data_IF_136548181697
#
_entry.id   IF_136548181697
#
_cell.length_a   1.000
_cell.length_b   1.000
_cell.length_c   1.000
_cell.angle_alpha   90.00
_cell.angle_beta   90.00
_cell.angle_gamma   90.00
#
_symmetry.space_group_name_H-M   'P 1'
#
loop_
_entity.id
_entity.type
_entity.pdbx_description
1 polymer ?
#
# COMPACT_ATOMS: atom_id res chain seq x y z
N UNK A 1 -0.20 16.69 5.17
CA UNK A 1 1.53 16.96 4.82
C UNK A 1 1.75 15.68 4.04
N UNK A 2 2.46 16.57 3.19
CA UNK A 2 3.06 15.35 1.48
C UNK A 2 4.27 15.38 2.07
N UNK A 3 4.18 14.37 2.90
CA UNK A 3 5.68 13.87 3.18
C UNK A 3 6.04 13.30 1.30
N UNK A 4 6.76 13.91 0.85
CA UNK A 4 7.78 13.67 -0.56
C UNK A 4 9.05 12.36 0.03
N UNK A 5 9.27 12.33 1.20
CA UNK A 5 9.66 10.99 1.62
C UNK A 5 9.70 10.43 2.99
N UNK A 6 10.17 9.24 3.19
CA UNK A 6 10.11 8.26 4.46
C UNK A 6 11.06 7.68 4.73
N UNK A 7 11.56 7.30 5.57
CA UNK A 7 12.18 6.44 6.35
C UNK A 7 12.17 5.01 6.16
N UNK A 8 13.13 3.74 5.23
CA UNK A 8 12.17 2.44 5.44
C UNK A 8 12.09 1.83 6.34
N UNK A 9 12.87 2.17 7.46
CA UNK A 9 12.53 1.85 8.90
C UNK A 9 11.49 2.44 10.07
N UNK A 10 10.77 3.55 9.55
CA UNK A 10 9.41 3.87 9.89
C UNK A 10 8.39 3.19 9.55
N UNK A 11 8.58 3.07 7.81
CA UNK A 11 7.29 2.17 7.28
C UNK A 11 7.28 0.97 7.56
N UNK A 12 8.68 -0.06 7.91
CA UNK A 12 8.66 -1.16 8.50
C UNK A 12 7.83 -1.34 9.84
N UNK A 13 8.85 -0.55 10.80
CA UNK A 13 7.78 -0.52 12.15
C UNK A 13 6.22 -0.09 12.41
N UNK A 14 5.83 0.98 11.18
CA UNK A 14 4.22 1.09 11.49
C UNK A 14 3.34 -0.40 10.98
N UNK A 15 4.03 -0.76 9.52
CA UNK A 15 3.88 -2.82 9.22
C UNK A 15 3.99 -3.82 10.11
N UNK A 16 5.15 -3.39 11.15
CA UNK A 16 5.20 -4.63 12.23
C UNK A 16 6.19 -5.48 10.90
N UNK A 17 7.22 -5.63 10.15
CA UNK A 17 7.99 -6.44 9.59
C UNK A 17 9.38 -5.29 9.45
N UNK A 18 9.48 -5.16 10.92
CA UNK A 18 11.04 -4.58 10.73
C UNK A 18 12.35 -5.56 10.12
N UNK A 19 11.68 -6.68 10.35
CA UNK A 19 12.38 -8.44 10.17
C UNK A 19 12.70 -7.84 8.32
N UNK A 20 12.23 -7.27 7.76
CA UNK A 20 12.63 -6.76 6.07
C UNK A 20 13.32 -6.04 6.10
N UNK A 21 14.26 -5.16 6.78
CA UNK A 21 14.32 -4.29 6.70
C UNK A 21 16.11 -4.62 5.48
N UNK A 22 16.93 -5.65 5.92
CA UNK A 22 18.31 -5.66 5.21
C UNK A 22 18.00 -6.46 3.71
N UNK A 23 16.70 -7.17 3.94
CA UNK A 23 16.45 -7.62 2.57
C UNK A 23 16.19 -6.85 1.91
N UNK A 24 15.14 -6.28 1.90
CA UNK A 24 14.07 -4.65 1.37
C UNK A 24 15.77 -3.51 0.81
N UNK A 25 16.59 -3.50 1.83
CA UNK A 25 18.00 -3.13 1.62
C UNK A 25 18.68 -3.72 0.09
N UNK A 26 19.08 -4.87 0.46
CA UNK A 26 19.76 -5.68 -0.59
C UNK A 26 19.34 -5.13 -2.11
N UNK A 27 17.38 -5.89 -1.89
CA UNK A 27 17.07 -5.91 -3.35
C UNK A 27 17.31 -4.18 -3.93
N UNK A 28 16.81 -2.95 -3.35
CA UNK A 28 17.07 -1.82 -4.01
C UNK A 28 18.36 -1.40 -4.55
N UNK A 29 19.63 -2.05 -4.91
CA UNK A 29 20.60 -2.24 -5.30
C UNK A 29 20.48 -1.91 -6.93
N UNK A 30 19.49 -2.88 -7.04
CA UNK A 30 18.46 -2.66 -8.38
C UNK A 30 17.42 -1.58 -8.69
N UNK A 31 16.79 -1.05 -8.09
CA UNK A 31 15.69 -0.36 -8.31
C UNK A 31 15.54 0.51 -9.59
N UNK A 32 16.25 0.61 -10.64
CA UNK A 32 16.21 1.12 -11.79
C UNK A 32 15.35 -0.28 -12.73
N UNK A 33 16.33 -1.27 -12.86
CA UNK A 33 15.77 -2.51 -13.00
C UNK A 33 15.03 -3.81 -13.15
N UNK A 34 14.68 -3.64 -11.68
CA UNK A 34 13.89 -4.50 -10.53
C UNK A 34 13.33 -3.55 -9.58
N UNK A 35 12.68 -2.96 -9.90
CA UNK A 35 11.69 -1.51 -8.62
C UNK A 35 11.07 -2.33 -8.05
N UNK A 36 11.08 -1.65 -6.76
CA UNK A 36 10.15 -2.62 -5.51
C UNK A 36 9.02 -0.91 -5.27
N UNK A 37 7.92 -1.66 -4.98
CA UNK A 37 6.99 -1.18 -4.48
C UNK A 37 6.52 -1.66 -2.85
N UNK A 38 6.57 -0.52 -2.27
CA UNK A 38 6.71 -0.70 -0.49
C UNK A 38 5.32 0.29 -0.17
N UNK A 39 4.48 -0.50 0.62
CA UNK A 39 3.81 -0.70 0.99
C UNK A 39 3.81 -0.16 2.47
N UNK A 40 3.27 1.33 2.53
CA UNK A 40 3.32 1.95 4.30
C UNK A 40 1.65 2.03 4.60
N UNK A 41 1.35 0.94 5.24
CA UNK A 41 -0.31 1.18 5.73
C UNK A 41 -0.70 1.45 7.04
N UNK A 42 -1.16 2.41 6.78
CA UNK A 42 -1.26 3.30 7.90
C UNK A 42 -3.10 3.19 8.61
N UNK A 43 -3.00 3.32 9.52
CA UNK A 43 -4.38 3.13 10.29
C UNK A 43 -5.06 1.97 10.30
N UNK A 44 -4.70 0.91 10.25
CA UNK A 44 -5.01 -0.29 9.25
C UNK A 44 -6.02 -0.92 10.54
N UNK A 45 -6.00 -1.15 11.65
CA UNK A 45 -6.65 -1.41 12.63
C UNK A 45 -8.19 -0.56 12.68
N UNK A 46 -8.27 1.18 12.32
CA UNK A 46 -9.20 1.81 12.37
C UNK A 46 -10.09 0.91 11.05
N UNK A 47 -9.38 0.61 9.39
CA UNK A 47 -10.53 0.42 8.66
C UNK A 47 -10.93 -0.68 8.51
N UNK A 48 -9.91 -1.87 9.66
CA UNK A 48 -10.59 -3.34 9.80
C UNK A 48 -11.65 -2.77 10.33
N UNK A 49 -11.68 -2.09 11.62
CA UNK A 49 -12.42 -1.71 12.78
C UNK A 49 -13.88 -0.93 11.96
N UNK A 50 -14.06 0.02 10.92
CA UNK A 50 -14.77 0.37 9.79
C UNK A 50 -15.51 -0.53 9.13
N UNK A 51 -14.76 -1.67 8.80
CA UNK A 51 -15.39 -2.82 7.99
C UNK A 51 -16.23 -3.88 8.50
N UNK A 52 -15.95 -4.05 10.09
CA UNK A 52 -16.65 -5.00 10.67
C UNK A 52 -17.94 -3.80 11.22
N UNK A 53 -17.94 -2.68 11.47
CA UNK A 53 -19.16 -1.63 11.73
C UNK A 53 -19.79 -1.59 10.17
N UNK A 54 -19.23 -1.62 8.89
CA UNK A 54 -19.69 -1.73 7.87
C UNK A 54 -20.78 -3.18 7.73
N UNK A 55 -20.21 -3.54 8.28
CA UNK A 55 -20.55 -5.21 7.81
C UNK A 55 -21.68 -5.42 9.03
N UNK A 56 -21.92 -5.10 10.37
CA UNK A 56 -22.48 -4.64 11.24
C UNK A 56 -23.78 -4.22 10.81
N UNK A 57 -23.92 -2.70 10.81
CA UNK A 57 -25.25 -2.07 9.98
C UNK A 57 -25.66 -2.36 8.51
N UNK A 58 -25.05 -3.32 7.99
CA UNK A 58 -24.99 -4.16 6.37
C UNK A 58 -26.29 -5.40 7.05
N UNK A 59 -25.77 -5.61 8.32
CA UNK A 59 -26.80 -7.08 8.55
C UNK A 59 -28.01 -6.92 9.03
N UNK A 60 -28.14 -5.44 9.72
CA UNK A 60 -28.96 -5.06 10.51
C UNK A 60 -30.78 -5.08 10.06
N UNK A 61 -31.89 -5.11 10.56
CA UNK A 61 -32.97 -4.71 10.37
C UNK A 61 -33.27 -3.84 9.49
N UNK A 62 -33.33 -3.37 7.95
CA UNK A 62 -33.48 -2.20 7.22
C UNK A 62 -31.97 -1.87 6.54
N UNK A 63 -31.21 -2.75 7.14
CA UNK A 63 -29.61 -2.43 6.58
C UNK A 63 -29.51 -2.43 5.24
N UNK A 64 -28.50 -1.43 4.64
CA UNK A 64 -28.56 -1.22 3.02
C UNK A 64 -27.05 -2.26 2.91
N UNK A 65 -27.30 -3.06 2.05
CA UNK A 65 -26.04 -3.87 1.47
C UNK A 65 -24.91 -3.24 1.37
N UNK A 66 -24.01 -3.82 1.47
CA UNK A 66 -22.33 -3.06 1.48
C UNK A 66 -22.76 -3.39 -0.14
N UNK A 67 -21.35 -2.70 -1.27
CA UNK A 67 -21.27 -3.13 -2.46
C UNK A 67 -20.74 -4.72 -2.53
N UNK A 68 -20.59 -4.99 -3.63
CA UNK A 68 -19.47 -6.06 -3.83
C UNK A 68 -17.69 -5.68 -3.10
N UNK A 69 -17.12 -6.91 -2.07
CA UNK A 69 -15.93 -6.61 -1.82
C UNK A 69 -14.71 -7.21 -3.20
N UNK A 70 -14.10 -5.92 -3.70
CA UNK A 70 -13.25 -6.26 -4.16
C UNK A 70 -12.01 -6.40 -4.02
N UNK A 71 -11.34 -6.84 -2.57
CA UNK A 71 -10.59 -7.78 -1.66
C UNK A 71 -10.96 -9.28 -1.77
N UNK A 72 -12.26 -9.41 -1.92
CA UNK A 72 -12.55 -10.79 -1.36
C UNK A 72 -11.71 -11.43 -0.05
N UNK A 73 -12.65 -10.46 0.44
CA UNK A 73 -11.78 -10.49 2.28
C UNK A 73 -12.63 -11.82 2.64
N UNK A 74 -12.45 -12.75 3.48
CA UNK A 74 -13.80 -12.97 4.67
C UNK A 74 -14.34 -12.80 5.08
N UNK A 75 -15.56 -13.08 6.05
CA UNK A 75 -16.35 -12.93 6.96
C UNK A 75 -15.78 -12.09 8.65
N UNK A 76 -14.93 -12.67 8.85
CA UNK A 76 -14.22 -12.15 9.80
C UNK A 76 -12.88 -11.76 9.33
N UNK A 77 -12.42 -10.56 9.15
CA UNK A 77 -11.30 -9.46 8.71
C UNK A 77 -10.47 -9.40 10.26
N UNK A 78 -9.28 -9.26 9.94
CA UNK A 78 -8.15 -8.91 10.83
C UNK A 78 -7.24 -7.99 10.14
N UNK A 79 -6.44 -7.41 10.94
CA UNK A 79 -4.99 -6.57 10.20
C UNK A 79 -4.69 -7.86 9.01
N UNK A 80 -4.05 -8.77 9.27
CA UNK A 80 -3.23 -9.55 8.73
C UNK A 80 -3.44 -9.90 7.08
N UNK A 81 -5.05 -10.38 7.36
CA UNK A 81 -5.74 -10.59 5.87
C UNK A 81 -6.10 -9.00 5.04
N UNK A 82 -6.09 -8.60 5.93
CA UNK A 82 -6.56 -7.11 5.29
C UNK A 82 -5.22 -6.74 4.61
N UNK A 83 -4.36 -6.49 5.26
CA UNK A 83 -2.79 -6.27 4.48
C UNK A 83 -2.38 -7.04 3.32
N UNK A 84 -2.51 -8.14 3.43
CA UNK A 84 -2.22 -9.57 2.52
C UNK A 84 -3.03 -8.87 1.10
N UNK A 85 -4.91 -8.92 1.46
CA UNK A 85 -5.77 -8.83 0.29
C UNK A 85 -5.36 -7.81 -0.60
N UNK A 86 -4.37 -6.59 0.78
CA UNK A 86 -4.79 -5.21 -0.85
C UNK A 86 -3.46 -5.40 -1.18
N UNK A 87 -2.44 -6.13 -0.60
CA UNK A 87 -1.15 -6.29 -1.52
C UNK A 87 -1.37 -7.29 -2.90
N UNK A 88 -2.26 -8.19 -2.58
CA UNK A 88 -2.57 -9.18 -3.77
C UNK A 88 -3.65 -8.66 -4.56
N UNK A 89 -4.11 -7.58 -4.44
CA UNK A 89 -5.68 -6.54 -4.69
C UNK A 89 -4.23 -6.17 -5.62
N UNK A 90 -3.32 -5.58 -5.76
CA UNK A 90 -1.96 -4.56 -5.55
C UNK A 90 -1.55 -5.22 -7.22
N UNK A 91 -0.96 -6.11 -6.52
CA UNK A 91 0.18 -7.38 -7.64
C UNK A 91 -0.57 -7.79 -9.04
N UNK A 92 0.56 -7.60 -9.86
CA UNK A 92 -0.14 -8.04 -11.19
C UNK A 92 0.12 -9.16 -11.15
N UNK A 93 -0.65 -10.27 -11.82
CA UNK A 93 -0.53 -12.03 -12.16
C UNK A 93 0.49 -12.64 -12.29
N UNK A 94 1.53 -11.51 -12.67
CA UNK A 94 2.68 -12.88 -12.97
C UNK A 94 3.62 -11.96 -12.61
N UNK A 95 3.40 -11.16 -11.48
CA UNK A 95 4.59 -10.57 -10.37
C UNK A 95 5.35 -11.56 -9.15
N UNK A 96 6.32 -11.08 -8.83
CA UNK A 96 6.97 -12.11 -8.41
C UNK A 96 6.70 -12.33 -6.78
N UNK A 97 7.04 -12.77 -5.88
CA UNK A 97 5.97 -13.18 -4.68
C UNK A 97 6.51 -12.08 -3.83
N UNK A 98 5.50 -11.67 -2.72
CA UNK A 98 5.44 -10.67 -2.16
C UNK A 98 6.50 -10.60 -0.89
N UNK A 99 7.36 -9.98 0.02
CA UNK A 99 7.98 -9.73 0.87
C UNK A 99 7.14 -9.55 1.58
N UNK A 100 6.60 -10.30 2.88
CA UNK A 100 5.66 -9.93 3.76
C UNK A 100 4.55 -9.24 3.13
N UNK A 101 3.56 -8.13 3.97
CA UNK A 101 2.64 -7.37 3.44
C UNK A 101 3.25 -6.04 3.24
N UNK A 102 4.74 -5.66 3.48
CA UNK A 102 4.95 -4.54 2.82
C UNK A 102 5.70 -3.91 1.74
N UNK A 103 6.15 -5.29 1.05
CA UNK A 103 7.13 -5.27 -0.48
C UNK A 103 6.09 -6.14 -1.45
N UNK A 104 6.67 -5.58 -2.56
CA UNK A 104 6.20 -6.06 -3.82
C UNK A 104 7.54 -5.61 -4.71
N UNK A 105 8.64 -6.61 -4.93
CA UNK A 105 9.20 -7.10 -6.07
C UNK A 105 8.53 -7.16 -7.18
N UNK A 106 8.79 -5.85 -8.57
CA UNK A 106 7.91 -5.75 -9.39
C UNK A 106 9.18 -5.24 -10.84
N UNK A 107 8.11 -5.54 -12.21
CA UNK A 107 9.15 -4.60 -13.13
C UNK A 107 8.60 -3.72 -13.08
N UNK A 108 9.45 -2.63 -14.53
CA UNK A 108 8.84 -1.26 -14.70
C UNK A 108 7.69 -1.08 -14.87
N UNK A 109 7.05 -2.43 -16.41
CA UNK A 109 5.71 -2.20 -16.29
C UNK A 109 4.49 -2.66 -15.55
N UNK A 110 5.28 -3.52 -14.67
CA UNK A 110 4.31 -3.52 -13.14
C UNK A 110 3.91 -2.54 -12.00
N UNK A 111 4.93 -1.85 -11.95
CA UNK A 111 5.36 -0.64 -10.86
C UNK A 111 3.99 0.25 -11.22
N UNK A 112 3.69 0.60 -12.52
CA UNK A 112 2.67 1.64 -12.85
C UNK A 112 1.15 0.67 -12.53
N UNK A 113 0.77 -0.59 -12.89
CA UNK A 113 -0.34 -1.47 -12.87
C UNK A 113 -0.25 -1.29 -10.78
N UNK A 114 0.11 -1.61 -10.16
CA UNK A 114 0.25 -1.59 -8.87
C UNK A 114 -0.09 -0.64 -8.16
N UNK A 115 0.61 0.71 -8.65
CA UNK A 115 0.15 1.96 -8.18
C UNK A 115 -1.33 2.08 -8.73
N UNK A 116 -1.48 1.68 -9.82
CA UNK A 116 -2.78 2.25 -10.42
C UNK A 116 -4.39 1.61 -10.12
N UNK A 117 -3.97 0.40 -9.19
CA UNK A 117 -5.06 -0.42 -8.40
C UNK A 117 -4.98 0.17 -7.43
N UNK A 118 -3.85 0.33 -6.68
CA UNK A 118 -4.40 1.37 -5.22
C UNK A 118 -5.22 2.57 -5.67
N UNK A 119 -4.90 3.03 -6.53
CA UNK A 119 -5.41 4.14 -6.59
C UNK A 119 -7.21 3.91 -6.63
N UNK A 120 -7.30 2.72 -7.55
CA UNK A 120 -8.95 2.65 -7.83
C UNK A 120 -9.56 1.98 -6.66
N UNK A 121 -8.99 1.26 -6.15
CA UNK A 121 -9.36 0.61 -4.28
C UNK A 121 -9.64 1.45 -4.00
N UNK A 122 -9.15 2.89 -3.49
CA UNK A 122 -9.32 3.93 -2.81
C UNK A 122 -10.95 4.56 -3.65
N UNK A 123 -10.65 4.60 -4.40
CA UNK A 123 -12.27 4.82 -5.25
C UNK A 123 -13.17 3.92 -5.53
N UNK A 124 -13.00 3.19 -4.80
CA UNK A 124 -14.14 1.65 -5.03
C UNK A 124 -15.33 2.15 -4.32
N UNK A 125 -16.26 1.57 -5.03
CA UNK A 125 -17.75 1.90 -4.09
C UNK A 125 -18.10 1.58 -2.78
N UNK A 126 -17.14 0.08 -2.63
CA UNK A 126 -17.13 -0.78 -1.32
C UNK A 126 -16.40 0.52 -0.34
N UNK A 127 -15.00 0.67 -0.79
CA UNK A 127 -14.52 1.36 -0.03
C UNK A 127 -14.93 2.72 0.73
N UNK A 128 -15.22 3.39 -0.19
CA UNK A 128 -16.30 4.56 0.13
C UNK A 128 -17.29 4.09 0.85
N UNK A 129 -17.89 3.19 0.98
CA UNK A 129 -19.46 2.96 1.43
C UNK A 129 -18.58 2.91 2.72
N UNK A 130 -17.53 1.90 3.12
CA UNK A 130 -17.38 1.75 4.39
C UNK A 130 -16.74 2.93 5.38
N UNK A 131 -16.23 3.69 4.54
CA UNK A 131 -15.54 5.52 4.99
C UNK A 131 -16.66 5.93 5.15
N UNK A 132 -17.89 6.09 4.57
CA UNK A 132 -19.38 6.78 4.90
C UNK A 132 -19.91 6.04 6.09
N UNK A 133 -19.60 4.75 6.65
CA UNK A 133 -20.08 3.98 7.85
C UNK A 133 -19.93 4.11 8.88
N UNK A 134 -18.36 3.47 9.14
CA UNK A 134 -17.51 3.14 9.93
C UNK A 134 -16.35 4.51 10.32
N UNK A 135 -16.37 5.32 9.59
CA UNK A 135 -15.96 6.91 10.25
C UNK A 135 -14.43 6.75 10.39
N UNK A 136 -13.09 5.92 9.70
CA UNK A 136 -12.00 6.63 9.53
C UNK A 136 -12.14 7.33 8.14
N UNK A 137 -11.37 8.65 8.53
CA UNK A 137 -11.33 9.72 7.68
C UNK A 137 -10.27 9.85 6.71
N UNK A 138 -9.39 8.82 6.34
CA UNK A 138 -8.24 8.97 5.58
C UNK A 138 -7.97 8.34 4.62
N UNK A 139 -8.50 8.35 3.47
CA UNK A 139 -7.45 7.61 2.66
C UNK A 139 -5.84 8.34 2.68
N UNK A 140 -4.60 7.79 2.17
CA UNK A 140 -5.09 6.43 1.24
C UNK A 140 -5.05 5.29 1.76
N UNK A 141 -5.82 3.87 1.68
CA UNK A 141 -5.31 2.74 2.01
C UNK A 141 -4.15 2.57 2.50
N UNK A 142 -3.45 2.48 1.84
CA UNK A 142 -2.18 2.71 1.88
C UNK A 142 -1.09 3.67 1.14
N UNK A 143 -0.09 4.12 1.86
CA UNK A 143 1.10 4.74 1.03
C UNK A 143 1.67 4.57 0.04
N UNK A 144 2.09 4.46 -1.09
CA UNK A 144 2.91 3.75 -2.05
C UNK A 144 3.87 4.39 -2.14
N UNK A 145 5.14 3.82 -1.60
CA UNK A 145 6.89 4.09 -1.98
C UNK A 145 7.66 3.57 -2.91
N UNK A 146 8.64 4.26 -3.39
CA UNK A 146 10.46 3.11 -3.89
C UNK A 146 11.11 3.59 -3.40
N UNK A 147 11.86 2.57 -3.24
CA UNK A 147 13.43 2.78 -2.59
C UNK A 147 14.03 3.71 -3.65
N UNK A 148 15.07 4.67 -2.59
CA UNK A 148 15.64 5.75 -3.44
C UNK A 148 17.36 4.81 -3.67
N UNK A 149 17.71 5.15 -4.60
CA UNK A 149 18.97 4.89 -5.16
C UNK A 149 20.31 6.21 -4.91
N UNK A 150 21.10 5.86 -3.42
CA UNK A 150 22.22 6.69 -3.16
C UNK A 150 23.30 6.77 -4.84
N UNK A 151 23.33 7.68 -5.49
CA UNK A 151 24.46 7.55 -6.35
C UNK A 151 25.30 8.11 -5.90
N UNK A 152 26.80 7.44 -5.42
CA UNK A 152 27.81 8.13 -4.72
C UNK A 152 28.66 8.71 -6.10
N UNK A 153 28.44 9.83 -6.25
CA UNK A 153 28.83 10.75 -7.58
C UNK A 153 30.92 10.20 -7.32
N UNK A 154 31.21 9.64 -6.45
CA UNK A 154 32.58 9.16 -6.50
C UNK A 154 33.12 7.51 -7.02
N UNK A 155 31.99 6.63 -6.94
CA UNK A 155 31.94 5.25 -7.71
C UNK A 155 30.95 5.60 -8.23
N UNK A 156 30.80 5.20 -9.53
CA UNK A 156 29.77 4.40 -10.64
C UNK A 156 28.78 3.59 -10.12
N UNK A 157 28.67 3.17 -8.50
CA UNK A 157 27.93 1.82 -8.02
C UNK A 157 26.89 2.53 -7.34
N UNK A 158 25.76 1.74 -7.99
CA UNK A 158 24.45 2.21 -7.27
C UNK A 158 24.39 2.21 -5.75
N UNK A 159 24.12 2.73 -4.47
CA UNK A 159 24.32 1.80 -3.23
C UNK A 159 22.91 2.48 -2.48
N UNK A 160 22.52 1.01 -1.68
CA UNK A 160 20.77 0.94 -1.13
C UNK A 160 20.98 2.39 -0.22
N UNK A 161 19.94 2.96 -0.71
CA UNK A 161 19.61 4.38 0.67
C UNK A 161 18.16 3.39 1.40
N UNK A 162 18.22 3.78 2.89
CA UNK A 162 16.94 3.61 3.49
C UNK A 162 15.94 5.05 3.43
N UNK A 163 16.19 5.73 2.44
CA UNK A 163 15.31 6.77 1.96
C UNK A 163 14.27 6.37 1.40
N UNK A 164 13.01 6.46 1.12
CA UNK A 164 11.64 6.03 0.40
C UNK A 164 11.42 7.17 -0.04
N UNK A 165 11.44 7.37 -1.17
CA UNK A 165 9.92 8.45 -2.03
C UNK A 165 8.71 8.01 -2.38
N UNK A 166 7.99 8.91 -2.11
CA UNK A 166 6.29 8.46 -2.39
C UNK A 166 6.22 8.62 -3.65
N UNK A 167 5.88 7.46 -4.40
CA UNK A 167 5.52 7.13 -5.98
C UNK A 167 4.22 8.18 -6.17
N UNK A 168 3.94 8.90 -4.92
CA UNK A 168 2.67 9.64 -5.24
C UNK A 168 3.16 11.06 -5.50
N UNK A 169 3.75 10.77 -7.21
CA UNK A 169 3.62 12.16 -7.52
C UNK A 169 2.26 13.00 -7.82
N UNK A 170 1.32 13.50 -7.03
CA UNK A 170 0.68 14.32 -7.91
C UNK A 170 0.58 15.04 -9.13
N UNK A 171 0.13 14.96 -9.95
CA UNK A 171 0.29 15.88 -10.71
C UNK A 171 -0.25 16.92 -10.62
N UNK A 172 0.52 18.16 -10.40
CA UNK A 172 0.02 19.21 -10.38
C UNK A 172 -0.75 19.79 -10.12
N UNK A 173 -1.96 19.85 -9.39
CA UNK A 173 -3.27 20.05 -9.42
C UNK A 173 -3.32 21.12 -11.10
N UNK A 174 -3.83 19.85 -12.16
CA UNK A 174 -4.66 20.98 -13.33
C UNK A 174 -6.14 21.96 -13.20
N UNK A 175 -6.08 22.24 -11.56
CA UNK A 175 -7.00 23.04 -11.14
C UNK A 175 -6.16 23.93 -10.05
N UNK A 176 -5.59 25.18 -11.33
CA UNK A 176 -4.62 26.25 -10.29
C UNK A 176 -5.73 26.76 -11.31
#
# INVERSE_FOLDING_TARGET
>A
MNDKTALLTDVLRANGEEHLFDKILQLSVHVEEEPLVIFGCKKVEEFVQAIHEAQAKSAAPGGVPLPPNPLSLPGAVNVQNFKQAVLEYARAGNAQAALGTTCLPCTLGQFGHEFCSLATLDLHPWTQRILAIGGPKSLPIACVWRAKVAADRMCLRATSSNTLESAVRHPNSLWG
#
